data_IF_488854465565
#
_entry.id   IF_488854465565
#
_cell.length_a   1.000
_cell.length_b   1.000
_cell.length_c   1.000
_cell.angle_alpha   90.00
_cell.angle_beta   90.00
_cell.angle_gamma   90.00
#
_symmetry.space_group_name_H-M   'P 1'
#
loop_
_entity.id
_entity.type
_entity.pdbx_description
1 polymer ?
#
# COMPACT_ATOMS: atom_id res chain seq x y z
N UNK A 1 -3.96 -9.56 -11.59
CA UNK A 1 -2.54 -10.13 -10.90
C UNK A 1 -1.88 -9.04 -10.85
N UNK A 2 -1.94 -7.80 -9.62
CA UNK A 2 -1.32 -6.92 -9.68
C UNK A 2 -0.22 -7.03 -9.13
N UNK A 3 1.22 -6.68 -9.84
CA UNK A 3 2.64 -6.81 -9.43
C UNK A 3 2.64 -5.96 -8.48
N UNK A 4 2.68 -6.32 -7.20
CA UNK A 4 3.02 -5.23 -6.05
C UNK A 4 4.72 -5.35 -6.07
N UNK A 5 5.58 -6.17 -6.97
CA UNK A 5 7.15 -6.21 -5.85
C UNK A 5 7.50 -4.83 -7.17
N UNK A 6 7.29 -4.39 -8.05
CA UNK A 6 7.89 -3.12 -8.05
C UNK A 6 6.95 -1.71 -7.91
N UNK A 7 7.47 -1.17 -7.37
CA UNK A 7 7.62 0.40 -6.68
C UNK A 7 6.35 1.07 -7.72
N UNK A 8 6.51 1.22 -8.98
CA UNK A 8 5.66 1.72 -9.70
C UNK A 8 4.16 0.75 -10.65
N UNK A 9 4.44 -0.47 -10.16
CA UNK A 9 2.64 -1.16 -9.93
C UNK A 9 2.34 -1.13 -8.60
N UNK A 10 3.33 -0.60 -7.24
CA UNK A 10 2.64 -0.69 -6.23
C UNK A 10 1.62 0.92 -6.53
N UNK A 11 2.16 1.79 -6.67
CA UNK A 11 1.56 2.95 -6.97
C UNK A 11 0.35 3.21 -7.79
N UNK A 12 0.61 2.69 -8.59
CA UNK A 12 -0.79 1.91 -9.51
C UNK A 12 -1.88 1.04 -8.95
N UNK A 13 -1.50 0.68 -8.07
CA UNK A 13 -2.34 -0.47 -7.23
C UNK A 13 -2.99 1.09 -6.42
N UNK A 14 -2.38 1.52 -5.59
CA UNK A 14 -2.70 2.15 -4.50
C UNK A 14 -3.80 3.62 -4.88
N UNK A 15 -3.20 3.73 -6.35
CA UNK A 15 -4.14 4.74 -7.41
C UNK A 15 -5.38 4.22 -7.35
N UNK A 16 -6.01 2.72 -7.92
CA UNK A 16 -6.80 2.18 -8.22
C UNK A 16 -7.95 1.76 -6.88
N UNK A 17 -6.86 1.28 -5.66
CA UNK A 17 -7.60 1.19 -4.95
C UNK A 17 -8.30 2.62 -3.67
N UNK A 18 -7.75 3.31 -4.11
CA UNK A 18 -7.90 4.77 -3.01
C UNK A 18 -8.88 5.60 -4.30
N UNK A 19 -9.04 5.14 -5.22
CA UNK A 19 -10.14 6.38 -5.92
C UNK A 19 -9.27 7.73 -6.57
N UNK A 20 -7.97 7.17 -6.57
CA UNK A 20 -6.95 8.41 -6.88
C UNK A 20 -7.17 8.55 -8.39
N UNK A 21 -6.71 10.28 -8.67
CA UNK A 21 -6.43 9.82 -10.58
C UNK A 21 -4.78 9.35 -10.64
N UNK A 22 -4.55 8.92 -12.11
CA UNK A 22 -3.47 8.97 -12.19
C UNK A 22 -2.40 9.53 -12.14
N UNK A 23 -1.09 9.75 -11.37
CA UNK A 23 -0.27 9.98 -11.04
C UNK A 23 -0.32 11.04 -9.54
N UNK A 24 -1.51 10.65 -9.21
CA UNK A 24 -1.39 11.69 -7.30
C UNK A 24 -0.11 10.79 -6.68
N UNK A 25 -0.06 9.70 -7.14
CA UNK A 25 0.78 8.63 -5.81
C UNK A 25 2.15 8.79 -6.75
N UNK A 26 3.15 9.06 -5.40
CA UNK A 26 4.60 9.40 -5.45
C UNK A 26 5.38 8.45 -4.34
N UNK A 27 6.34 8.03 -4.58
CA UNK A 27 7.07 7.32 -3.45
C UNK A 27 7.19 8.35 -2.12
N UNK A 28 7.51 9.55 -1.94
CA UNK A 28 7.72 10.24 -0.74
C UNK A 28 6.39 11.27 -0.40
N UNK A 29 5.57 10.60 -0.92
CA UNK A 29 3.95 11.57 -0.34
C UNK A 29 3.73 10.51 0.68
N UNK A 30 3.08 11.38 1.94
CA UNK A 30 2.34 10.83 3.13
C UNK A 30 1.27 10.02 2.52
N UNK A 31 1.46 8.60 2.33
CA UNK A 31 -0.02 8.10 1.90
C UNK A 31 -1.11 8.54 2.89
N UNK A 32 -1.34 8.88 4.00
CA UNK A 32 -2.63 9.35 4.86
C UNK A 32 -2.83 10.82 5.10
N UNK A 33 -2.30 11.44 4.05
CA UNK A 33 -2.74 12.73 3.19
C UNK A 33 -3.27 12.61 2.12
N UNK A 34 -3.27 11.18 1.67
CA UNK A 34 -4.07 11.50 0.20
C UNK A 34 -5.85 11.72 1.10
N UNK A 35 -6.20 12.85 -0.96
CA UNK A 35 -7.75 12.96 -0.27
C UNK A 35 -8.49 12.08 -0.17
N UNK A 36 -8.44 10.91 0.32
CA UNK A 36 -9.31 9.60 -0.26
C UNK A 36 -9.02 8.97 1.06
N UNK A 37 -7.63 9.50 1.66
CA UNK A 37 -7.32 8.61 2.76
C UNK A 37 -8.19 8.61 4.47
N UNK A 38 -8.76 7.49 4.47
CA UNK A 38 -9.72 7.20 5.67
C UNK A 38 -9.34 5.72 6.56
N UNK A 39 -9.87 5.66 7.74
CA UNK A 39 -9.92 3.96 8.25
C UNK A 39 -10.61 3.21 7.84
N UNK A 40 -11.36 3.28 6.69
CA UNK A 40 -12.30 2.51 5.89
C UNK A 40 -11.15 2.03 5.09
N UNK A 41 -10.77 3.17 4.41
CA UNK A 41 -9.32 2.81 2.88
C UNK A 41 -8.73 2.21 3.43
N UNK A 42 -8.22 2.01 4.74
CA UNK A 42 -7.00 1.84 5.33
C UNK A 42 -7.00 0.13 5.47
N UNK A 43 -8.43 0.00 5.58
CA UNK A 43 -8.94 -1.26 6.51
C UNK A 43 -9.05 -2.41 5.13
N UNK A 44 -9.54 -1.18 3.92
CA UNK A 44 -9.72 -2.27 2.39
C UNK A 44 -8.53 -2.23 1.62
N UNK A 45 -7.40 -1.04 2.35
CA UNK A 45 -6.07 -1.32 1.28
C UNK A 45 -5.27 -2.52 2.22
N UNK A 46 -5.69 -3.16 3.01
CA UNK A 46 -4.75 -4.03 4.05
C UNK A 46 -5.23 -5.39 3.32
N UNK A 47 -6.51 -5.71 3.04
CA UNK A 47 -7.09 -6.73 2.97
C UNK A 47 -7.01 -6.90 1.26
N UNK A 48 -7.13 -5.65 0.85
CA UNK A 48 -6.61 -6.03 -0.64
C UNK A 48 -4.84 -6.51 -1.10
N UNK A 49 -3.81 -5.93 -0.12
CA UNK A 49 -2.78 -6.22 -0.25
C UNK A 49 -2.78 -7.55 0.48
N UNK A 50 -3.52 -8.36 1.04
CA UNK A 50 -3.69 -9.77 1.30
C UNK A 50 -3.76 -10.38 0.36
N UNK A 51 -4.97 -9.89 -0.44
CA UNK A 51 -5.62 -11.07 -1.71
C UNK A 51 -4.74 -10.69 -2.52
N UNK A 52 -3.90 -10.11 -2.91
CA UNK A 52 -2.83 -9.76 -4.07
C UNK A 52 -1.59 -10.56 -3.60
N UNK A 53 -1.16 -10.89 -2.74
CA UNK A 53 -0.16 -11.28 -2.21
C UNK A 53 -0.08 -12.39 -1.33
N UNK A 54 -0.74 -12.82 -0.65
CA UNK A 54 -1.26 -13.55 0.55
C UNK A 54 -0.66 -13.00 1.88
N UNK A 55 -0.09 -11.93 1.93
CA UNK A 55 0.45 -11.52 2.93
C UNK A 55 -0.40 -10.89 3.69
N UNK A 56 -0.25 -10.92 5.64
CA UNK A 56 -0.91 -9.92 6.53
C UNK A 56 -0.64 -8.47 6.98
N UNK A 57 -0.79 -7.69 6.55
CA UNK A 57 -0.15 -6.54 7.58
C UNK A 57 -1.28 -5.88 8.11
N UNK A 58 -0.30 -5.58 9.31
CA UNK A 58 -1.63 -5.17 10.81
C UNK A 58 -1.67 -3.67 10.46
N UNK A 59 -2.91 -3.52 11.04
CA UNK A 59 -3.10 -2.06 10.89
C UNK A 59 -1.65 -0.96 11.84
N UNK A 60 -1.24 -1.98 12.94
CA UNK A 60 -0.36 -1.41 13.55
C UNK A 60 1.60 -0.74 12.57
N UNK A 61 1.14 -1.84 11.45
CA UNK A 61 2.38 -2.10 11.20
C UNK A 61 2.24 -1.10 9.58
N UNK A 62 1.09 -0.76 9.44
CA UNK A 62 0.50 0.06 8.68
C UNK A 62 0.98 1.89 9.26
N UNK A 63 0.09 2.15 10.39
CA UNK A 63 0.92 2.94 11.40
C UNK A 63 1.88 3.44 11.50
N UNK A 64 2.84 2.50 11.34
CA UNK A 64 3.77 3.27 11.77
C UNK A 64 4.72 3.48 9.98
N UNK A 65 4.32 3.45 9.10
CA UNK A 65 4.75 3.89 7.57
C UNK A 65 4.34 5.12 7.65
N UNK A 66 4.95 6.36 7.25
CA UNK A 66 5.11 7.54 6.59
C UNK A 66 4.57 7.67 5.34
N UNK A 67 5.24 7.48 4.85
CA UNK A 67 5.41 7.53 3.23
C UNK A 67 4.83 6.25 1.99
N UNK A 68 4.35 6.28 0.67
CA UNK A 68 4.71 5.22 -0.24
C UNK A 68 5.31 4.37 -0.45
N UNK A 69 6.93 4.87 -0.38
CA UNK A 69 7.93 3.80 -0.39
C UNK A 69 8.04 3.03 0.77
N UNK A 70 7.36 3.85 2.03
CA UNK A 70 7.57 2.63 3.16
C UNK A 70 6.86 1.93 3.43
N UNK A 71 6.15 1.94 3.04
CA UNK A 71 4.33 0.87 2.80
C UNK A 71 4.80 0.13 1.95
N UNK A 72 5.46 0.17 0.09
CA UNK A 72 6.18 -0.31 -0.29
C UNK A 72 7.12 -1.36 0.65
N UNK A 73 8.13 -0.95 0.93
CA UNK A 73 8.97 -1.21 1.87
C UNK A 73 8.66 -3.01 2.85
N UNK A 74 7.51 -2.36 3.65
CA UNK A 74 6.77 -3.26 4.45
C UNK A 74 6.27 -4.20 3.67
N UNK A 75 5.21 -4.28 2.44
CA UNK A 75 4.96 -5.23 1.69
C UNK A 75 6.14 -6.15 1.46
N UNK A 76 7.22 -5.81 0.60
CA UNK A 76 8.16 -6.45 0.29
C UNK A 76 9.43 -7.63 1.47
N UNK A 77 8.99 -6.67 2.59
CA UNK A 77 9.95 -7.07 3.77
C UNK A 77 9.12 -8.24 4.29
N UNK A 78 7.82 -8.51 4.61
CA UNK A 78 6.64 -9.73 4.61
C UNK A 78 6.82 -10.45 3.39
N UNK A 79 6.82 -10.19 2.03
CA UNK A 79 6.80 -11.08 1.02
C UNK A 79 8.48 -12.41 0.85
N UNK A 80 9.23 -11.37 1.67
CA UNK A 80 11.06 -12.26 1.80
C UNK A 80 10.69 -12.76 2.88
N UNK A 81 10.33 -12.54 3.94
CA UNK A 81 10.22 -12.87 5.41
C UNK A 81 9.52 -14.06 5.44
N UNK A 82 8.52 -14.33 4.57
CA UNK A 82 7.71 -15.56 4.89
C UNK A 82 7.72 -17.05 3.84
N UNK A 83 9.67 -16.56 3.90
CA UNK A 83 10.35 -17.82 3.47
C UNK A 83 10.30 -18.90 4.48
#
# INVERSE_FOLDING_TARGET
>A
MANLVLLTDFMLFLEDELLLNPGEVAPDIQFKSLRTWSSLNALILISRINDETGIFISASDLARCTTVADLHQLVQNEIHGAQ
#
